data_IF_683457427916
#
_entry.id   IF_683457427916
#
_cell.length_a   1.000
_cell.length_b   1.000
_cell.length_c   1.000
_cell.angle_alpha   90.00
_cell.angle_beta   90.00
_cell.angle_gamma   90.00
#
_symmetry.space_group_name_H-M   'P 1'
#
loop_
_entity.id
_entity.type
_entity.pdbx_description
1 polymer ?
#
# COMPACT_ATOMS: atom_id res chain seq x y z
N UNK A 1 -0.28 7.39 -12.46
CA UNK A 1 1.24 7.90 -11.60
C UNK A 1 2.04 7.02 -11.84
N UNK A 2 3.29 7.48 -12.27
CA UNK A 2 4.08 6.53 -12.69
C UNK A 2 4.53 5.85 -11.17
N UNK A 3 4.72 4.36 -11.19
CA UNK A 3 5.11 3.49 -9.78
C UNK A 3 6.30 4.01 -9.72
N UNK A 4 6.49 3.14 -8.48
CA UNK A 4 8.39 3.18 -7.85
C UNK A 4 8.88 2.42 -8.91
N UNK A 5 10.53 3.05 -8.77
CA UNK A 5 11.36 2.13 -10.28
C UNK A 5 11.29 0.68 -9.30
N UNK A 6 11.23 -0.21 -10.75
CA UNK A 6 11.25 -1.82 -10.23
C UNK A 6 12.64 -1.62 -10.04
N UNK A 7 13.56 -1.57 -9.92
CA UNK A 7 14.73 -1.93 -9.31
C UNK A 7 14.78 -1.55 -7.93
N UNK A 8 14.24 -0.74 -7.32
CA UNK A 8 14.14 -0.29 -6.07
C UNK A 8 13.17 -1.34 -4.86
N UNK A 9 12.14 -1.59 -5.73
CA UNK A 9 11.62 -3.02 -4.91
C UNK A 9 10.15 -3.39 -5.66
N UNK A 10 9.87 -4.62 -5.63
CA UNK A 10 8.84 -5.80 -6.40
C UNK A 10 8.71 -6.65 -5.51
N UNK A 11 6.83 -6.62 -5.77
CA UNK A 11 6.23 -7.75 -4.63
C UNK A 11 6.34 -8.88 -5.61
N UNK A 12 7.02 -10.30 -5.01
CA UNK A 12 7.02 -11.99 -4.82
C UNK A 12 6.13 -12.55 -4.50
N UNK A 13 5.53 -13.45 -5.21
CA UNK A 13 4.92 -14.69 -4.54
C UNK A 13 5.31 -16.01 -4.58
N UNK A 14 5.97 -16.05 -3.02
CA UNK A 14 6.54 -17.44 -2.85
C UNK A 14 5.43 -18.06 -2.41
N UNK A 15 5.38 -19.33 -3.52
CA UNK A 15 4.33 -20.01 -3.49
C UNK A 15 4.58 -21.67 -3.18
N UNK A 16 3.91 -21.99 -1.86
CA UNK A 16 4.14 -24.15 -1.88
C UNK A 16 3.38 -24.64 -3.05
N UNK A 17 3.67 -24.85 -3.65
CA UNK A 17 2.37 -25.35 -4.89
C UNK A 17 2.75 -26.78 -4.46
N UNK A 18 3.68 -27.49 -3.88
CA UNK A 18 3.77 -28.95 -3.90
C UNK A 18 2.59 -29.61 -2.39
N UNK A 19 2.33 -28.08 -1.48
CA UNK A 19 1.57 -28.65 -0.52
C UNK A 19 -0.26 -28.15 -0.85
N UNK A 20 -0.26 -26.98 -1.49
CA UNK A 20 -0.61 -25.99 -2.05
C UNK A 20 -1.40 -25.98 -3.91
N UNK A 21 -1.99 -26.69 -4.00
CA UNK A 21 -1.68 -26.91 -5.40
C UNK A 21 -2.90 -25.45 -5.84
N UNK A 22 -2.17 -25.37 -7.47
CA UNK A 22 -3.20 -24.13 -7.78
C UNK A 22 -4.91 -23.94 -7.84
N UNK A 23 -5.76 -23.04 -7.52
CA UNK A 23 -6.83 -23.27 -7.11
C UNK A 23 -7.22 -22.06 -8.49
N UNK A 24 -8.95 -22.69 -9.09
CA UNK A 24 -9.48 -21.70 -9.41
C UNK A 24 -10.72 -21.53 -9.19
N UNK A 25 -11.49 -20.81 -8.45
CA UNK A 25 -12.57 -20.43 -8.22
C UNK A 25 -13.54 -20.30 -9.16
N UNK A 26 -14.18 -20.97 -8.82
CA UNK A 26 -15.53 -19.98 -9.56
C UNK A 26 -16.41 -19.33 -9.48
N UNK A 27 -16.70 -18.39 -10.56
CA UNK A 27 -17.38 -16.93 -10.68
C UNK A 27 -18.32 -17.08 -9.54
N UNK A 28 -18.61 -15.95 -8.89
CA UNK A 28 -19.74 -16.26 -7.49
C UNK A 28 -20.72 -15.37 -8.66
N UNK A 29 -21.97 -15.52 -8.39
CA UNK A 29 -22.83 -14.21 -8.47
C UNK A 29 -23.66 -13.30 -8.21
N UNK A 30 -22.87 -12.30 -8.41
CA UNK A 30 -22.97 -10.68 -7.98
C UNK A 30 -24.59 -10.31 -8.29
N UNK A 31 -24.67 -9.27 -7.22
CA UNK A 31 -25.77 -8.36 -7.26
C UNK A 31 -25.78 -7.99 -8.57
N UNK A 32 -27.63 -7.78 -9.51
CA UNK A 32 -27.74 -6.86 -10.15
C UNK A 32 -27.17 -5.55 -10.27
N UNK A 33 -27.42 -4.86 -9.31
CA UNK A 33 -27.07 -3.52 -8.85
C UNK A 33 -25.99 -2.53 -8.92
N UNK A 34 -25.02 -3.98 -8.56
CA UNK A 34 -23.50 -4.02 -8.50
C UNK A 34 -22.95 -3.96 -9.23
N UNK A 35 -23.21 -4.65 -10.60
CA UNK A 35 -22.78 -5.04 -11.51
C UNK A 35 -21.99 -4.07 -12.37
N UNK A 36 -22.76 -2.72 -12.66
CA UNK A 36 -22.28 -1.54 -13.10
C UNK A 36 -21.55 -0.78 -12.54
N UNK A 37 -21.20 -0.98 -11.53
CA UNK A 37 -20.24 0.40 -10.58
C UNK A 37 -19.27 -1.10 -10.24
N UNK A 38 -19.30 -2.39 -10.24
CA UNK A 38 -17.99 -3.32 -10.30
C UNK A 38 -17.11 -3.16 -11.53
N UNK A 39 -18.11 -3.17 -12.66
CA UNK A 39 -17.30 -2.59 -14.19
C UNK A 39 -16.63 -1.21 -14.24
N UNK A 40 -17.15 -0.44 -13.82
CA UNK A 40 -16.75 1.18 -13.70
C UNK A 40 -15.03 1.08 -13.07
N UNK A 41 -15.64 0.47 -12.29
CA UNK A 41 -13.81 0.64 -10.85
C UNK A 41 -12.83 -0.52 -11.13
N UNK A 42 -13.56 -1.52 -11.87
CA UNK A 42 -12.35 -2.30 -12.98
C UNK A 42 -11.75 -1.99 -14.36
N UNK A 43 -12.75 -0.93 -14.68
CA UNK A 43 -12.50 -0.36 -16.18
C UNK A 43 -11.52 0.83 -15.81
N UNK A 44 -11.99 1.65 -14.65
CA UNK A 44 -10.62 2.89 -13.83
C UNK A 44 -9.45 1.84 -13.35
N UNK A 45 -9.41 0.80 -13.27
CA UNK A 45 -7.90 0.36 -12.98
C UNK A 45 -7.17 -0.15 -13.99
N UNK A 46 -7.87 -0.59 -15.18
CA UNK A 46 -7.03 -1.28 -16.46
C UNK A 46 -6.72 0.41 -16.90
N UNK A 47 -7.61 1.62 -17.13
CA UNK A 47 -7.43 3.18 -17.83
C UNK A 47 -6.05 3.48 -16.76
N UNK A 48 -5.75 3.15 -15.08
CA UNK A 48 -4.84 3.67 -14.63
C UNK A 48 -3.96 2.83 -15.07
N UNK A 49 -3.81 1.65 -15.61
CA UNK A 49 -2.34 0.62 -16.15
C UNK A 49 -1.91 -0.19 -15.02
N UNK A 50 -3.32 -0.74 -13.96
CA UNK A 50 -2.53 -1.53 -12.70
C UNK A 50 -3.16 -2.73 -13.06
N UNK A 51 -3.56 -2.68 -14.46
CA UNK A 51 -4.75 -4.24 -14.63
C UNK A 51 -4.33 -4.61 -15.86
N UNK A 52 -4.15 -5.96 -16.02
CA UNK A 52 -3.75 -6.57 -17.86
C UNK A 52 -4.08 -7.68 -17.79
N UNK A 53 -4.64 -8.05 -18.93
CA UNK A 53 -5.91 -9.46 -19.55
C UNK A 53 -4.90 -10.24 -19.37
N UNK A 54 -5.63 -11.28 -18.39
CA UNK A 54 -4.48 -12.44 -18.35
C UNK A 54 -5.70 -13.68 -18.82
N UNK A 55 -4.99 -14.26 -19.64
CA UNK A 55 -5.61 -15.81 -20.00
C UNK A 55 -4.11 -17.14 -19.16
N UNK A 56 -5.64 -18.18 -19.32
CA UNK A 56 -4.76 -19.12 -18.80
C UNK A 56 -3.78 -19.70 -17.37
N UNK A 57 -4.48 -18.89 -16.64
CA UNK A 57 -4.60 -18.52 -15.16
C UNK A 57 -4.33 -19.52 -14.76
N UNK A 58 -3.47 -20.76 -13.83
CA UNK A 58 -4.01 -21.70 -12.73
C UNK A 58 -4.55 -21.06 -11.59
N UNK A 59 -3.76 -19.66 -10.58
CA UNK A 59 -4.68 -19.52 -9.95
C UNK A 59 -5.58 -18.42 -10.77
N UNK A 60 -6.77 -18.86 -9.72
CA UNK A 60 -8.15 -17.53 -10.09
C UNK A 60 -9.29 -17.49 -9.11
N UNK A 61 -8.78 -15.93 -8.69
CA UNK A 61 -9.41 -15.41 -7.70
C UNK A 61 -10.80 -15.04 -7.47
N UNK A 62 -11.95 -14.69 -7.18
CA UNK A 62 -12.99 -14.12 -6.83
C UNK A 62 -12.82 -12.23 -6.60
N UNK A 63 -13.84 -12.05 -7.01
CA UNK A 63 -14.00 -10.42 -6.68
C UNK A 63 -14.98 -10.33 -5.72
N UNK A 64 -14.85 -9.82 -4.53
CA UNK A 64 -15.65 -9.10 -3.59
C UNK A 64 -16.08 -7.70 -3.63
N UNK A 65 -16.61 -7.09 -3.99
CA UNK A 65 -17.19 -5.84 -4.10
C UNK A 65 -17.86 -5.32 -2.47
N UNK A 66 -17.03 -4.17 -2.10
CA UNK A 66 -17.50 -3.46 -0.44
C UNK A 66 -17.52 -2.13 -1.11
N UNK A 67 -19.31 -2.15 -0.43
CA UNK A 67 -19.78 -0.70 -0.65
C UNK A 67 -19.19 0.16 0.79
N UNK A 68 -18.76 1.31 0.24
CA UNK A 68 -18.41 2.13 1.38
C UNK A 68 -19.42 3.38 1.55
N UNK A 69 -19.55 3.70 3.06
CA UNK A 69 -20.49 4.79 3.34
C UNK A 69 -20.93 5.89 2.29
N UNK A 70 -19.95 6.69 1.73
CA UNK A 70 -20.36 7.47 0.28
C UNK A 70 -20.43 6.95 -1.06
N UNK A 71 -20.78 5.97 -0.60
CA UNK A 71 -21.82 5.29 -1.99
C UNK A 71 -20.60 4.82 -3.08
N UNK A 72 -19.13 4.90 -2.97
CA UNK A 72 -18.45 4.51 -3.77
C UNK A 72 -18.41 2.48 -3.75
N UNK A 73 -18.21 1.95 -4.99
CA UNK A 73 -17.87 0.59 -4.10
C UNK A 73 -16.14 0.35 -4.87
N UNK A 74 -15.41 -0.14 -3.97
CA UNK A 74 -14.18 -1.32 -3.91
C UNK A 74 -14.04 -2.41 -4.47
N UNK A 75 -13.23 -2.50 -5.74
CA UNK A 75 -12.98 -4.33 -6.07
C UNK A 75 -12.26 -4.41 -5.49
N UNK A 76 -12.54 -5.26 -4.31
CA UNK A 76 -11.22 -6.33 -3.64
C UNK A 76 -11.35 -8.15 -4.08
N UNK A 77 -10.09 -8.32 -4.35
CA UNK A 77 -9.70 -9.87 -4.68
C UNK A 77 -10.11 -10.89 -3.39
N UNK A 78 -10.46 -11.85 -3.45
CA UNK A 78 -10.71 -12.89 -2.41
C UNK A 78 -9.28 -13.52 -2.83
N UNK A 79 -8.12 -13.20 -2.24
CA UNK A 79 -6.78 -13.73 -1.95
C UNK A 79 -6.88 -15.33 -1.32
N UNK A 80 -7.74 -15.67 -0.12
CA UNK A 80 -8.08 -16.55 0.69
C UNK A 80 -7.47 -17.87 0.41
N UNK A 81 -6.91 -18.37 -1.09
CA UNK A 81 -6.60 -19.31 -1.61
C UNK A 81 -5.07 -19.31 -1.84
N UNK A 82 -4.96 -18.33 -2.18
CA UNK A 82 -3.33 -18.07 -2.76
C UNK A 82 -2.58 -18.07 -1.74
N UNK A 83 -3.19 -16.98 -0.30
CA UNK A 83 -2.79 -16.25 0.53
C UNK A 83 -2.16 -17.97 1.48
N UNK A 84 -3.04 -18.86 1.39
CA UNK A 84 -2.71 -20.15 2.34
C UNK A 84 -1.96 -20.42 1.82
N UNK A 85 -1.26 -20.55 0.07
CA UNK A 85 -0.48 -21.11 -0.69
C UNK A 85 1.08 -20.63 -0.22
N UNK A 86 0.76 -19.45 -0.24
CA UNK A 86 1.95 -18.06 0.04
C UNK A 86 2.94 -18.54 1.43
N UNK A 87 4.10 -18.27 1.60
CA UNK A 87 4.73 -18.73 2.85
C UNK A 87 5.00 -17.11 3.28
N UNK A 88 4.74 -17.29 4.76
CA UNK A 88 4.74 -15.99 5.40
C UNK A 88 6.20 -15.26 5.32
N UNK A 89 6.19 -14.07 4.93
CA UNK A 89 7.50 -13.00 4.79
C UNK A 89 7.63 -12.78 6.56
N UNK A 90 8.69 -13.15 7.21
CA UNK A 90 9.33 -12.95 8.57
C UNK A 90 9.44 -11.46 8.35
N UNK A 91 9.47 -10.80 7.45
CA UNK A 91 9.88 -9.13 8.04
C UNK A 91 9.68 -8.50 9.28
N UNK A 92 10.23 -8.23 10.29
CA UNK A 92 9.19 -7.28 11.56
C UNK A 92 9.16 -6.22 11.26
N UNK A 93 7.47 -6.24 11.51
CA UNK A 93 6.95 -4.51 11.40
C UNK A 93 6.87 -4.04 12.51
N UNK A 94 7.90 -2.88 13.03
CA UNK A 94 7.71 -2.40 13.95
C UNK A 94 6.37 -2.22 14.73
N UNK A 95 6.96 -2.15 16.15
CA UNK A 95 6.14 -2.48 17.66
C UNK A 95 5.34 -1.44 17.48
N UNK A 96 4.29 -1.10 17.48
CA UNK A 96 3.35 0.59 17.73
C UNK A 96 3.85 1.33 18.68
N UNK A 97 4.08 0.42 19.83
CA UNK A 97 4.37 1.48 20.88
C UNK A 97 5.88 2.13 20.70
N UNK A 98 6.64 1.40 19.98
CA UNK A 98 7.96 1.97 19.61
C UNK A 98 8.07 3.34 18.96
N UNK A 99 6.94 3.00 17.95
CA UNK A 99 6.35 3.98 17.00
C UNK A 99 6.05 5.34 17.70
N UNK A 100 5.12 5.11 18.93
CA UNK A 100 4.28 5.82 19.69
C UNK A 100 5.09 6.42 20.64
N UNK A 101 6.40 5.77 21.20
CA UNK A 101 7.35 6.33 22.17
C UNK A 101 8.20 7.76 21.19
N UNK A 102 8.53 7.13 19.59
CA UNK A 102 9.26 8.34 19.30
C UNK A 102 8.47 9.50 18.56
N UNK A 103 6.96 9.19 18.27
CA UNK A 103 6.62 10.37 18.17
C UNK A 103 6.10 11.58 19.14
N UNK A 104 6.37 10.84 20.66
CA UNK A 104 5.63 11.59 21.67
C UNK A 104 6.68 12.37 21.92
N UNK A 105 8.28 12.54 21.37
CA UNK A 105 9.12 13.17 21.80
C UNK A 105 8.88 14.90 20.74
N UNK A 106 8.30 14.26 19.64
CA UNK A 106 8.07 15.41 18.91
C UNK A 106 6.70 16.56 19.00
N UNK A 107 7.29 17.70 19.06
CA UNK A 107 5.68 18.92 19.32
C UNK A 107 4.85 19.08 18.62
N UNK A 108 5.12 18.44 17.30
CA UNK A 108 3.94 18.59 16.03
C UNK A 108 4.08 17.41 15.13
N UNK A 109 3.41 16.75 14.54
CA UNK A 109 3.50 15.82 13.63
C UNK A 109 2.85 15.40 12.48
N UNK A 110 2.67 15.31 11.24
CA UNK A 110 1.50 15.38 10.49
C UNK A 110 1.47 13.53 9.77
N UNK A 111 0.32 13.32 9.65
CA UNK A 111 -0.02 12.41 9.27
C UNK A 111 -0.56 12.21 7.68
N UNK A 112 -0.01 11.00 6.98
CA UNK A 112 -0.12 11.16 5.37
C UNK A 112 -0.32 9.55 5.44
N UNK A 113 -1.44 9.52 4.58
CA UNK A 113 -1.69 8.00 3.80
C UNK A 113 -1.22 7.61 2.56
N UNK A 114 -0.32 6.30 2.80
CA UNK A 114 -0.73 5.58 2.19
C UNK A 114 -0.67 4.57 1.68
N UNK A 115 -1.65 4.47 1.71
CA UNK A 115 -2.73 3.81 0.95
C UNK A 115 -2.78 3.50 -0.43
N UNK A 116 -2.87 5.13 -0.96
CA UNK A 116 -1.99 5.01 -2.63
C UNK A 116 -0.27 3.87 -2.76
N UNK A 117 0.00 3.88 -1.87
CA UNK A 117 2.09 3.17 -2.36
C UNK A 117 1.60 1.79 -2.55
N UNK A 118 0.47 1.03 -2.20
CA UNK A 118 0.84 -0.38 -2.80
C UNK A 118 0.83 -0.43 -4.20
N UNK A 119 -0.59 0.47 -5.03
CA UNK A 119 -0.43 0.45 -6.27
C UNK A 119 0.85 1.06 -6.56
N UNK A 120 2.04 1.62 -6.26
CA UNK A 120 2.74 1.90 -6.61
C UNK A 120 4.09 0.54 -6.47
N UNK A 121 3.92 0.17 -6.21
CA UNK A 121 4.90 -1.45 -5.96
C UNK A 121 4.61 -2.20 -7.26
N UNK A 122 5.32 -2.49 -8.44
CA UNK A 122 5.25 -3.83 -9.10
C UNK A 122 5.22 -5.20 -8.97
N UNK A 123 4.27 -5.57 -9.29
CA UNK A 123 4.18 -7.44 -9.31
C UNK A 123 5.68 -7.83 -10.31
N UNK A 124 6.52 -9.15 -9.43
CA UNK A 124 7.22 -9.35 -10.26
C UNK A 124 6.81 -10.16 -11.56
N UNK A 125 7.33 -10.41 -12.65
CA UNK A 125 7.08 -10.26 -14.25
C UNK A 125 6.03 -11.91 -14.07
N UNK A 126 6.62 -12.76 -13.32
CA UNK A 126 6.40 -14.35 -13.31
C UNK A 126 5.58 -14.75 -12.07
N UNK A 127 4.97 -13.51 -11.61
CA UNK A 127 4.40 -13.54 -10.32
C UNK A 127 2.77 -12.87 -10.85
N UNK A 128 2.58 -12.17 -11.30
CA UNK A 128 1.20 -11.28 -12.76
C UNK A 128 0.41 -12.23 -12.57
N UNK A 129 0.47 -13.06 -12.90
CA UNK A 129 -0.21 -14.16 -13.67
C UNK A 129 -1.05 -14.88 -12.26
N UNK A 130 -0.25 -15.25 -11.60
CA UNK A 130 -0.90 -16.18 -9.87
C UNK A 130 -1.74 -14.91 -9.20
N UNK A 131 -1.68 -13.57 -9.49
CA UNK A 131 -3.13 -12.47 -9.02
C UNK A 131 -4.33 -12.70 -9.70
N UNK A 132 -4.26 -13.57 -10.70
CA UNK A 132 -5.33 -13.05 -11.56
C UNK A 132 -6.54 -13.26 -10.97
N UNK A 133 -7.74 -12.66 -11.41
CA UNK A 133 -9.49 -12.64 -10.38
C UNK A 133 -10.37 -12.66 -11.81
N UNK A 134 -11.01 -13.47 -11.37
CA UNK A 134 -12.14 -13.22 -12.39
C UNK A 134 -13.45 -12.32 -12.49
N UNK A 135 -13.87 -11.57 -13.54
CA UNK A 135 -15.25 -10.91 -13.72
C UNK A 135 -16.30 -11.51 -14.93
N UNK A 136 -17.31 -10.92 -14.71
CA UNK A 136 -18.66 -11.37 -15.51
C UNK A 136 -17.90 -11.36 -17.22
N UNK A 137 -17.15 -9.93 -17.19
CA UNK A 137 -16.52 -9.38 -18.53
C UNK A 137 -14.66 -10.39 -19.04
N UNK A 138 -14.80 -11.05 -18.15
CA UNK A 138 -13.03 -11.66 -18.47
C UNK A 138 -12.56 -12.20 -17.00
N UNK A 139 -10.76 -12.25 -17.32
CA UNK A 139 -10.30 -12.91 -16.33
C UNK A 139 -8.97 -11.69 -16.17
N UNK A 140 -8.47 -10.67 -14.87
CA UNK A 140 -7.28 -9.64 -15.31
C UNK A 140 -6.39 -10.50 -14.69
N UNK A 141 -5.30 -9.49 -14.45
CA UNK A 141 -4.18 -10.13 -13.45
C UNK A 141 -3.82 -8.51 -13.04
N UNK A 142 -2.94 -8.23 -11.94
CA UNK A 142 -2.68 -6.57 -11.38
C UNK A 142 -1.26 -6.67 -12.05
N UNK A 143 -0.89 -5.75 -12.49
CA UNK A 143 0.64 -5.68 -12.52
C UNK A 143 1.27 -4.94 -11.57
N UNK A 144 0.94 -4.04 -10.63
CA UNK A 144 1.00 -3.75 -9.26
C UNK A 144 0.35 -4.50 -8.34
N UNK A 145 1.54 -4.46 -6.82
CA UNK A 145 0.62 -5.06 -5.64
C UNK A 145 -0.56 -4.70 -5.33
N UNK A 146 -1.14 -5.62 -5.49
CA UNK A 146 -3.12 -5.67 -5.06
C UNK A 146 -2.69 -5.68 -3.57
N UNK A 147 -4.17 -5.17 -2.90
CA UNK A 147 -4.35 -5.31 -1.55
C UNK A 147 -4.94 -6.98 -1.45
N UNK A 148 -5.10 -7.22 -0.02
CA UNK A 148 -5.48 -8.42 0.04
C UNK A 148 -4.72 -9.84 0.30
N UNK A 149 -3.40 -9.72 -0.41
CA UNK A 149 -1.79 -9.99 -0.52
C UNK A 149 -1.84 -10.72 0.72
N UNK A 150 -1.22 -11.59 1.84
CA UNK A 150 -0.62 -11.28 3.08
C UNK A 150 0.77 -10.91 3.37
N UNK A 151 1.47 -10.96 2.22
CA UNK A 151 3.16 -10.30 2.32
C UNK A 151 3.04 -9.00 1.69
N UNK A 152 1.72 -8.39 1.52
CA UNK A 152 1.72 -7.12 0.82
C UNK A 152 2.36 -6.00 1.74
N UNK A 153 1.70 -5.91 3.36
CA UNK A 153 2.45 -4.77 4.22
C UNK A 153 3.94 -5.05 4.99
N UNK A 154 4.35 -5.80 4.61
CA UNK A 154 5.85 -6.74 4.83
C UNK A 154 6.29 -6.03 3.51
N UNK A 155 6.43 -6.43 2.21
CA UNK A 155 6.98 -5.58 1.14
C UNK A 155 6.39 -4.07 1.24
N UNK A 156 5.51 -3.43 1.65
CA UNK A 156 5.44 -1.62 1.46
C UNK A 156 6.34 -1.67 2.54
N UNK A 157 6.20 -1.90 3.98
CA UNK A 157 7.26 -1.13 4.92
C UNK A 157 8.72 -1.62 4.31
N UNK A 158 9.34 -2.78 3.53
CA UNK A 158 10.22 -3.16 3.44
C UNK A 158 10.73 -1.78 2.58
N UNK A 159 9.81 -1.67 0.85
CA UNK A 159 10.35 -0.41 0.57
C UNK A 159 10.06 1.17 1.37
N UNK A 160 9.85 1.30 2.14
CA UNK A 160 9.68 2.37 2.57
C UNK A 160 10.82 2.56 3.72
N UNK A 161 11.35 1.66 4.31
CA UNK A 161 12.26 1.36 5.09
C UNK A 161 13.74 1.62 3.84
N UNK A 162 13.56 1.12 2.50
CA UNK A 162 14.65 0.94 2.21
C UNK A 162 15.03 2.31 1.15
N UNK A 163 13.78 2.88 1.15
CA UNK A 163 13.75 4.70 0.72
C UNK A 163 13.96 5.62 1.24
N UNK A 164 13.69 5.33 2.63
CA UNK A 164 14.06 5.99 4.38
C UNK A 164 14.74 6.22 5.12
N UNK A 165 15.57 5.36 4.80
CA UNK A 165 16.43 4.59 6.01
C UNK A 165 17.20 6.10 6.59
N UNK A 166 17.49 6.81 5.77
CA UNK A 166 18.42 8.25 6.92
C UNK A 166 17.45 8.72 7.85
N UNK A 167 15.76 8.84 6.77
CA UNK A 167 14.94 9.50 8.13
C UNK A 167 14.11 8.68 8.88
N UNK A 168 14.30 7.29 8.83
CA UNK A 168 13.48 6.68 9.77
C UNK A 168 13.75 6.88 11.19
N UNK A 169 12.85 6.90 12.15
CA UNK A 169 13.19 7.34 13.34
C UNK A 169 13.90 8.46 14.47
N UNK A 170 13.96 9.77 13.12
CA UNK A 170 13.97 10.79 12.97
C UNK A 170 13.45 11.88 12.99
N UNK A 171 12.71 11.76 11.34
CA UNK A 171 11.79 12.36 10.53
C UNK A 171 10.66 11.88 10.25
N UNK A 172 11.11 10.71 10.33
CA UNK A 172 9.33 9.58 9.58
C UNK A 172 9.41 8.62 10.57
N UNK A 173 8.36 7.91 11.05
CA UNK A 173 7.80 6.93 11.38
C UNK A 173 6.45 6.11 10.57
N UNK A 174 6.90 5.01 9.80
CA UNK A 174 5.97 4.42 9.37
C UNK A 174 5.70 2.75 9.87
N UNK A 175 4.61 3.27 9.82
CA UNK A 175 3.55 1.64 9.62
C UNK A 175 3.05 1.46 8.76
N UNK A 176 3.15 0.31 8.12
CA UNK A 176 2.22 -0.47 7.27
C UNK A 176 1.88 0.95 5.92
N UNK A 177 0.25 1.26 5.66
CA UNK A 177 -0.26 2.50 5.18
C UNK A 177 -0.03 3.78 5.73
N UNK A 178 -0.04 4.15 7.38
CA UNK A 178 0.17 5.14 7.65
C UNK A 178 1.95 5.53 8.38
N UNK A 179 1.97 6.95 7.84
CA UNK A 179 3.06 7.80 7.51
C UNK A 179 3.00 8.34 8.64
N UNK A 180 3.93 9.13 9.86
CA UNK A 180 3.81 10.11 10.47
C UNK A 180 5.36 10.73 10.23
N UNK A 181 4.77 12.10 10.08
CA UNK A 181 6.04 12.98 9.50
C UNK A 181 6.37 14.13 10.49
N UNK A 182 7.34 15.01 11.12
CA UNK A 182 7.40 15.19 12.28
C UNK A 182 8.29 16.82 11.62
N UNK A 183 7.85 17.38 11.50
CA UNK A 183 8.33 19.07 11.00
C UNK A 183 9.45 19.28 11.31
N UNK A 184 10.53 18.99 10.62
CA UNK A 184 12.03 19.30 10.74
C UNK A 184 12.59 20.87 11.37
N UNK A 185 11.27 21.93 10.86
CA UNK A 185 11.44 23.10 10.90
C UNK A 185 10.81 23.93 11.84
N UNK A 186 10.20 23.52 13.02
CA UNK A 186 9.36 24.03 14.36
C UNK A 186 9.93 23.45 15.38
N UNK A 187 10.79 23.02 15.39
CA UNK A 187 11.73 22.15 16.70
C UNK A 187 13.37 22.73 17.12
N UNK A 188 13.45 24.01 16.26
CA UNK A 188 14.51 24.55 16.90
C UNK A 188 13.79 26.44 17.11
N UNK A 189 13.87 26.41 18.24
CA UNK A 189 13.77 27.78 18.58
C UNK A 189 14.77 29.13 17.87
N UNK A 190 13.83 29.39 17.00
CA UNK A 190 14.53 31.18 16.53
C UNK A 190 15.77 31.96 16.47
N UNK A 191 16.50 30.87 16.29
CA UNK A 191 18.07 31.40 16.30
C UNK A 191 18.86 30.54 15.46
N UNK A 192 19.57 31.14 14.59
CA UNK A 192 20.79 30.39 14.39
C UNK A 192 20.11 30.05 12.28
N UNK A 193 19.54 31.08 11.60
CA UNK A 193 19.15 31.10 10.38
C UNK A 193 20.57 31.61 9.72
N UNK A 194 21.38 30.85 9.54
CA UNK A 194 22.85 31.77 8.56
C UNK A 194 23.39 29.65 8.33
N UNK A 195 23.57 28.75 8.85
CA UNK A 195 24.17 27.86 8.31
C UNK A 195 23.98 26.29 8.63
N UNK A 196 23.32 25.80 7.26
CA UNK A 196 22.46 23.91 7.87
C UNK A 196 22.99 23.76 6.18
N UNK A 197 23.56 22.61 6.03
CA UNK A 197 24.26 21.66 5.39
C UNK A 197 22.99 20.65 4.29
N UNK A 198 21.23 21.26 3.73
CA UNK A 198 20.77 21.10 3.28
C UNK A 198 19.75 21.87 2.50
N UNK A 199 20.30 22.81 1.40
CA UNK A 199 19.60 23.81 0.15
C UNK A 199 19.22 22.40 -0.61
N UNK A 200 19.79 21.25 -0.37
CA UNK A 200 19.94 20.33 -1.56
C UNK A 200 18.91 18.96 -1.14
N UNK A 201 18.03 19.25 -0.52
CA UNK A 201 16.84 17.75 -0.84
C UNK A 201 16.01 18.53 -2.13
N UNK A 202 16.56 17.97 -3.22
CA UNK A 202 16.25 17.55 -4.62
C UNK A 202 14.56 17.96 -4.47
N UNK A 203 14.17 18.85 -5.46
CA UNK A 203 12.68 19.08 -6.27
C UNK A 203 12.74 17.75 -6.57
N UNK A 204 12.92 16.64 -6.58
CA UNK A 204 12.91 15.11 -6.97
C UNK A 204 11.99 14.41 -6.22
N UNK A 205 12.44 14.54 -4.93
CA UNK A 205 11.59 13.67 -3.71
C UNK A 205 10.53 14.19 -3.14
N UNK A 206 10.46 16.05 -2.92
CA UNK A 206 9.08 16.12 -3.15
C UNK A 206 8.03 16.06 -4.30
N UNK A 207 8.74 15.85 -5.09
CA UNK A 207 7.58 15.52 -6.66
C UNK A 207 7.08 14.09 -6.42
N UNK A 208 7.82 13.02 -5.78
CA UNK A 208 7.15 11.70 -5.39
C UNK A 208 6.27 11.72 -4.70
N UNK A 209 6.26 12.47 -4.24
CA UNK A 209 5.08 12.44 -2.45
C UNK A 209 3.58 13.21 -2.79
N UNK A 210 3.67 14.12 -3.80
CA UNK A 210 2.77 15.09 -4.05
C UNK A 210 1.05 14.75 -4.56
N UNK A 211 0.81 13.70 -4.20
CA UNK A 211 -0.74 13.91 -4.42
C UNK A 211 -1.52 12.40 -3.02
N UNK A 212 -1.30 13.08 -2.01
CA UNK A 212 -2.30 12.96 -1.09
C UNK A 212 -2.79 14.35 -0.53
N UNK A 213 -4.02 13.90 0.21
CA UNK A 213 -4.78 15.21 0.74
C UNK A 213 -4.11 15.04 2.40
N UNK A 214 -3.44 16.41 2.80
CA UNK A 214 -3.35 16.51 4.21
C UNK A 214 -4.14 17.01 4.98
N UNK A 215 -4.62 16.37 5.91
CA UNK A 215 -5.53 16.48 7.07
C UNK A 215 -4.80 17.34 8.30
N UNK A 216 -4.46 18.31 8.39
CA UNK A 216 -3.98 19.63 9.77
C UNK A 216 -4.60 19.12 10.94
N UNK A 217 -4.86 18.41 12.18
CA UNK A 217 -4.91 17.87 12.67
C UNK A 217 -3.79 18.33 14.13
N UNK A 218 -4.18 19.30 14.73
CA UNK A 218 -3.22 20.30 15.69
C UNK A 218 -4.03 20.01 17.36
N UNK A 219 -3.91 18.74 17.49
CA UNK A 219 -4.81 18.59 19.35
C UNK A 219 -4.11 17.24 20.08
N UNK A 220 -3.79 17.26 21.28
CA UNK A 220 -3.41 16.30 22.76
C UNK A 220 -3.29 14.78 22.09
N UNK A 221 -2.16 14.27 22.64
CA UNK A 221 -1.37 13.59 22.95
C UNK A 221 -2.36 12.07 23.62
N UNK A 222 -1.16 11.09 23.04
CA UNK A 222 -0.90 9.66 22.60
C UNK A 222 -2.48 8.63 22.04
N UNK A 223 -3.97 9.55 22.27
CA UNK A 223 -5.12 8.64 22.12
C UNK A 223 -5.31 8.66 20.44
N UNK A 224 -4.64 10.28 20.04
CA UNK A 224 -4.85 10.09 18.49
C UNK A 224 -3.78 9.28 17.63
N UNK A 225 -2.94 9.23 18.38
CA UNK A 225 -1.37 8.05 17.56
C UNK A 225 -1.90 6.58 17.72
N UNK A 226 -2.84 6.14 18.86
CA UNK A 226 -3.33 4.83 19.11
C UNK A 226 -4.66 4.33 18.19
N UNK A 227 -5.16 5.83 17.93
CA UNK A 227 -6.88 5.59 17.57
C UNK A 227 -6.26 5.49 15.61
N UNK A 228 -5.26 5.58 15.19
CA UNK A 228 -4.89 5.91 13.72
C UNK A 228 -3.88 4.28 13.47
N UNK A 229 -3.52 3.73 14.54
CA UNK A 229 -2.12 2.90 14.27
C UNK A 229 -2.97 1.33 14.61
N UNK A 230 -3.85 1.40 15.58
CA UNK A 230 -4.99 0.34 15.86
C UNK A 230 -6.69 0.19 15.09
#
# INVERSE_FOLDING_TARGET
MPGLDPSIVKHFLLLDTEKFPPKRQQLRRQRAGLLLRIKEEVVKQINAGFLDVCNYSEWVANIVPVEKKDGRVRVCVDYGDLNKASSKDNFHLPHIDVLVDNTVRHTQFSFMDGFSGYNQIWMAEEDKIKTTFTTMWGTFCYRVMPFGLKNAGATYQRAMVTLFHDMMHKEIEVYVDDIVNTPFWLTFPNNDISNGPSHNLSRIQKKRLNRAENHYSSSSRRNQAKDTWI
#
